data_IF_652257905045
#
_entry.id   IF_652257905045
#
_cell.length_a   1.000
_cell.length_b   1.000
_cell.length_c   1.000
_cell.angle_alpha   90.00
_cell.angle_beta   90.00
_cell.angle_gamma   90.00
#
_symmetry.space_group_name_H-M   'P 1'
#
loop_
_entity.id
_entity.type
_entity.pdbx_description
1 polymer ?
#
# COMPACT_ATOMS: atom_id res chain seq x y z
N UNK A 1 -25.01 -6.56 -2.20
CA UNK A 1 -24.69 -5.39 -3.33
C UNK A 1 -25.66 -5.72 -4.59
N UNK A 2 -26.18 -4.40 -5.16
CA UNK A 2 -26.75 -4.35 -6.35
C UNK A 2 -25.89 -4.63 -7.78
N UNK A 3 -26.30 -5.23 -8.45
CA UNK A 3 -25.72 -5.60 -9.34
C UNK A 3 -24.68 -4.50 -10.70
N UNK A 4 -25.08 -3.43 -10.35
CA UNK A 4 -25.25 -2.54 -10.69
C UNK A 4 -23.82 -1.44 -10.29
N UNK A 5 -23.99 -1.57 -9.01
CA UNK A 5 -22.67 -0.98 -8.30
C UNK A 5 -22.01 -1.62 -8.56
N UNK A 6 -21.20 -2.92 -8.10
CA UNK A 6 -20.51 -3.82 -9.15
C UNK A 6 -19.95 -3.59 -10.27
N UNK A 7 -20.77 -3.92 -10.83
CA UNK A 7 -20.14 -3.11 -12.92
C UNK A 7 -19.46 -1.44 -12.70
N UNK A 8 -20.12 -0.71 -11.84
CA UNK A 8 -19.26 0.74 -11.30
C UNK A 8 -18.75 0.71 -11.05
N UNK A 9 -17.78 -0.46 -10.17
CA UNK A 9 -16.85 -0.39 -9.17
C UNK A 9 -15.93 -1.48 -9.99
N UNK A 10 -15.91 -2.46 -10.43
CA UNK A 10 -14.83 -2.83 -11.07
C UNK A 10 -13.72 -2.01 -12.24
N UNK A 11 -13.74 -1.51 -13.08
CA UNK A 11 -12.88 -0.55 -13.97
C UNK A 11 -12.50 0.96 -13.14
N UNK A 12 -13.30 0.96 -11.73
CA UNK A 12 -12.07 1.79 -10.82
C UNK A 12 -11.21 0.99 -10.43
N UNK A 13 -11.70 -0.62 -9.58
CA UNK A 13 -10.53 -1.42 -8.84
C UNK A 13 -9.24 -1.51 -9.81
N UNK A 14 -9.81 -1.78 -11.43
CA UNK A 14 -8.81 -2.53 -12.52
C UNK A 14 -7.73 -0.91 -12.76
N UNK A 15 -8.23 0.03 -12.24
CA UNK A 15 -7.80 1.59 -12.57
C UNK A 15 -6.66 1.63 -11.51
N UNK A 16 -6.85 1.22 -10.07
CA UNK A 16 -6.59 0.97 -9.26
C UNK A 16 -5.59 0.27 -8.60
N UNK A 17 -5.70 -1.01 -9.49
CA UNK A 17 -4.82 -1.75 -9.47
C UNK A 17 -3.68 -1.57 -10.78
N UNK A 18 -4.02 -1.28 -11.73
CA UNK A 18 -2.78 -0.78 -12.47
C UNK A 18 -1.84 0.45 -12.08
N UNK A 19 -2.61 1.19 -10.89
CA UNK A 19 -1.38 2.42 -10.37
C UNK A 19 -0.95 1.70 -9.28
N UNK A 20 -1.28 0.74 -8.67
CA UNK A 20 -0.87 -0.10 -7.62
C UNK A 20 0.74 -0.55 -8.40
N UNK A 21 0.63 -1.94 -9.62
CA UNK A 21 1.77 -1.95 -9.94
C UNK A 21 2.16 -0.96 -10.83
N UNK A 22 2.02 0.03 -10.96
CA UNK A 22 3.22 0.96 -11.62
C UNK A 22 3.83 1.55 -10.63
N UNK A 23 3.39 1.48 -9.27
CA UNK A 23 4.13 2.11 -7.81
C UNK A 23 5.06 1.31 -7.71
N UNK A 24 4.61 -0.23 -7.71
CA UNK A 24 5.47 -0.94 -7.52
C UNK A 24 6.37 -1.13 -8.20
N UNK A 25 6.27 -1.08 -9.54
CA UNK A 25 6.97 -1.22 -10.58
C UNK A 25 8.17 0.10 -10.34
N UNK A 26 7.98 1.44 -10.04
CA UNK A 26 8.71 2.38 -9.83
C UNK A 26 9.51 1.90 -8.71
N UNK A 27 9.17 1.47 -7.48
CA UNK A 27 9.28 1.37 -6.39
C UNK A 27 11.27 0.64 -6.32
N UNK A 28 10.53 -0.63 -7.15
CA UNK A 28 11.07 -1.69 -7.41
C UNK A 28 12.85 -1.12 -8.15
N UNK A 29 12.63 -0.42 -8.87
CA UNK A 29 13.55 -0.08 -9.85
C UNK A 29 14.36 1.21 -9.39
N UNK A 30 13.53 2.08 -8.45
CA UNK A 30 13.92 3.64 -7.83
C UNK A 30 14.45 3.54 -6.60
N UNK A 31 14.03 2.57 -5.43
CA UNK A 31 13.94 2.51 -4.09
C UNK A 31 15.24 1.58 -3.65
N UNK A 32 15.70 0.87 -4.69
CA UNK A 32 16.16 -0.38 -4.55
C UNK A 32 15.92 -1.80 -3.99
N UNK A 33 15.33 -2.30 -5.24
CA UNK A 33 14.55 -3.69 -4.85
C UNK A 33 13.52 -3.24 -4.04
N UNK A 34 12.94 -2.67 -4.04
CA UNK A 34 11.70 -3.05 -2.62
C UNK A 34 10.29 -2.73 -2.95
N UNK A 35 9.09 -3.46 -2.73
CA UNK A 35 7.76 -3.43 -3.04
C UNK A 35 7.16 -2.19 -2.13
N UNK A 36 6.27 -1.48 -2.07
CA UNK A 36 5.34 -0.51 -1.58
C UNK A 36 3.86 -1.09 -1.26
N UNK A 37 3.37 -1.71 -2.40
CA UNK A 37 2.12 -1.95 -2.26
C UNK A 37 2.11 -4.22 -2.45
N UNK A 38 3.08 -4.29 -2.87
CA UNK A 38 2.87 -6.02 -3.01
C UNK A 38 4.09 -6.71 -1.70
N UNK A 39 3.37 -6.41 -0.78
CA UNK A 39 4.10 -7.29 0.82
C UNK A 39 4.55 -8.29 0.42
N UNK A 40 3.64 -9.66 0.00
CA UNK A 40 4.28 -10.73 -0.64
C UNK A 40 6.18 -10.93 -1.19
N UNK A 41 5.86 -9.87 -1.90
CA UNK A 41 7.19 -9.65 -2.37
C UNK A 41 8.56 -9.29 -1.76
N UNK A 42 7.96 -8.30 -0.65
CA UNK A 42 8.61 -7.80 0.40
C UNK A 42 9.14 -9.00 1.16
N UNK A 43 8.37 -10.17 1.57
CA UNK A 43 8.49 -11.16 2.40
C UNK A 43 9.92 -12.15 1.81
N UNK A 44 9.75 -12.54 0.64
CA UNK A 44 10.66 -13.10 -0.35
C UNK A 44 12.00 -12.29 -0.41
N UNK A 45 11.89 -11.37 0.03
CA UNK A 45 12.82 -10.47 -0.41
C UNK A 45 13.82 -10.20 0.93
N UNK A 46 13.26 -10.12 1.97
CA UNK A 46 13.39 -10.48 3.37
C UNK A 46 14.44 -11.90 3.32
N UNK A 47 13.47 -12.96 3.04
CA UNK A 47 14.47 -14.43 3.07
C UNK A 47 15.02 -14.24 2.58
N UNK A 48 15.77 -14.16 0.99
CA UNK A 48 16.95 -13.54 0.11
C UNK A 48 17.91 -13.68 1.02
N UNK A 49 17.58 -11.36 1.60
CA UNK A 49 18.37 -10.79 2.16
C UNK A 49 19.23 -11.61 3.56
N UNK A 50 18.07 -12.58 4.02
CA UNK A 50 19.05 -13.34 5.18
C UNK A 50 19.25 -14.50 5.01
N UNK A 51 19.54 -14.79 3.76
CA UNK A 51 20.30 -15.88 2.88
C UNK A 51 21.47 -15.36 2.15
N UNK A 52 21.77 -14.00 2.51
CA UNK A 52 22.67 -13.18 1.84
C UNK A 52 23.20 -13.01 0.52
N UNK A 53 21.40 -12.85 0.25
CA UNK A 53 21.81 -11.92 -1.72
C UNK A 53 22.14 -10.45 -1.34
N UNK A 54 23.11 -10.11 -1.52
CA UNK A 54 23.77 -8.50 -1.55
C UNK A 54 23.17 -7.91 -2.33
N UNK A 55 22.29 -7.63 -3.17
CA UNK A 55 21.05 -6.76 -3.94
C UNK A 55 20.12 -6.49 -3.18
N UNK A 56 19.74 -7.53 -2.06
CA UNK A 56 18.47 -6.89 -1.49
C UNK A 56 18.71 -6.74 0.47
N UNK A 57 17.96 -5.65 0.64
CA UNK A 57 18.08 -5.03 1.97
C UNK A 57 16.62 -5.58 3.29
N UNK A 58 17.30 -6.23 4.07
CA UNK A 58 15.99 -6.73 5.27
C UNK A 58 15.47 -4.77 6.03
N UNK A 59 16.79 -3.84 5.61
CA UNK A 59 15.91 -2.63 6.61
C UNK A 59 15.19 -2.46 5.20
N UNK A 60 15.13 -2.07 4.27
CA UNK A 60 14.20 -1.53 3.25
C UNK A 60 13.00 -2.43 3.06
N UNK A 61 12.97 -3.49 2.91
CA UNK A 61 12.00 -4.66 3.07
C UNK A 61 11.17 -4.35 4.39
N UNK A 62 11.90 -4.61 5.44
CA UNK A 62 11.76 -4.17 6.82
C UNK A 62 10.74 -2.80 6.65
N UNK A 63 11.28 -1.69 6.46
CA UNK A 63 10.23 -0.38 6.60
C UNK A 63 8.81 -0.24 5.77
N UNK A 64 9.18 -0.76 4.31
CA UNK A 64 7.98 -1.10 3.74
C UNK A 64 6.95 -1.79 4.34
N UNK A 65 7.40 -2.62 4.72
CA UNK A 65 6.04 -3.86 5.21
C UNK A 65 5.47 -2.84 6.64
N UNK A 66 6.26 -2.66 7.64
CA UNK A 66 6.08 -2.03 8.66
C UNK A 66 5.44 -0.39 8.13
N UNK A 67 5.34 0.78 7.13
CA UNK A 67 4.65 1.48 6.97
C UNK A 67 3.47 1.10 6.17
N UNK A 68 3.99 -0.20 5.19
CA UNK A 68 2.15 -0.48 5.04
C UNK A 68 1.23 -0.95 6.05
N UNK A 69 1.73 -1.52 6.92
CA UNK A 69 1.14 -2.46 8.46
C UNK A 69 0.49 -1.07 9.06
N UNK A 70 1.02 -0.21 8.83
CA UNK A 70 0.72 1.42 10.07
C UNK A 70 -0.40 1.79 8.94
N UNK A 71 -0.11 1.81 7.34
CA UNK A 71 -1.32 2.84 6.59
C UNK A 71 -2.59 1.93 6.49
N UNK A 72 -2.38 0.35 6.76
CA UNK A 72 -3.58 -0.62 6.89
C UNK A 72 -4.06 -0.35 7.90
N UNK A 73 -3.79 0.07 9.15
CA UNK A 73 -4.74 -0.12 10.19
C UNK A 73 -5.49 1.42 10.24
N UNK A 74 -4.31 2.43 9.83
CA UNK A 74 -5.07 3.46 9.48
C UNK A 74 -6.09 3.70 8.14
N UNK A 75 -6.22 3.12 7.47
CA UNK A 75 -7.47 2.86 6.27
C UNK A 75 -8.59 1.89 6.70
N UNK A 76 -8.19 0.65 8.03
CA UNK A 76 -9.02 0.26 8.81
C UNK A 76 -9.98 1.09 9.45
N UNK A 77 -9.68 2.02 10.03
CA UNK A 77 -10.28 3.05 10.80
C UNK A 77 -11.03 3.75 9.85
N UNK A 78 -10.26 4.74 8.49
CA UNK A 78 -11.28 5.18 8.07
C UNK A 78 -12.16 4.57 7.35
N UNK A 79 -11.85 3.15 6.76
CA UNK A 79 -13.14 2.50 6.54
C UNK A 79 -14.09 1.66 6.81
N UNK A 80 -14.06 1.76 8.49
CA UNK A 80 -14.98 1.38 9.20
C UNK A 80 -16.74 1.56 8.93
N UNK A 81 -17.08 2.94 8.79
CA UNK A 81 -17.91 2.91 8.46
C UNK A 81 -18.66 2.24 7.40
N UNK A 82 -17.90 1.58 6.32
CA UNK A 82 -18.49 0.85 5.25
C UNK A 82 -19.56 -0.06 5.00
N UNK A 83 -18.86 -1.14 6.60
CA UNK A 83 -19.44 -2.03 7.37
C UNK A 83 -20.85 -1.59 7.64
N UNK A 84 -20.99 -0.08 8.21
CA UNK A 84 -22.53 0.05 8.12
C UNK A 84 -22.95 0.80 7.40
N UNK A 85 -22.96 0.68 6.01
CA UNK A 85 -23.40 1.16 4.68
C UNK A 85 -23.36 2.28 4.05
N UNK A 86 -22.03 3.25 5.17
CA UNK A 86 -21.44 4.64 4.51
C UNK A 86 -20.42 4.09 3.37
N UNK A 87 -20.43 4.36 2.22
CA UNK A 87 -19.57 4.19 1.06
C UNK A 87 -18.76 5.40 0.59
N UNK A 88 -19.57 6.08 0.38
CA UNK A 88 -18.80 6.85 -0.36
C UNK A 88 -18.02 8.23 0.35
N UNK A 89 -18.36 8.24 1.35
CA UNK A 89 -17.09 9.67 2.54
C UNK A 89 -15.55 8.84 2.37
N UNK A 90 -16.10 7.42 3.14
CA UNK A 90 -14.82 7.09 3.52
C UNK A 90 -13.84 6.50 2.31
N UNK A 91 -14.60 5.93 1.52
CA UNK A 91 -13.74 5.86 0.33
C UNK A 91 -13.24 7.37 -0.41
N UNK A 92 -13.64 8.16 -0.97
CA UNK A 92 -13.23 9.37 -0.83
C UNK A 92 -12.45 10.21 0.19
N UNK A 93 -11.93 9.85 1.62
CA UNK A 93 -10.98 10.29 2.01
C UNK A 93 -10.01 9.35 1.97
N UNK A 94 -10.03 8.34 1.90
CA UNK A 94 -9.02 7.19 2.03
C UNK A 94 -7.92 7.66 0.86
N UNK A 95 -9.04 7.98 -0.64
CA UNK A 95 -8.17 7.70 -1.78
C UNK A 95 -7.36 9.55 -1.98
N UNK A 96 -8.35 10.21 -1.20
CA UNK A 96 -7.57 11.35 -1.19
C UNK A 96 -6.39 11.46 0.00
N UNK A 97 -6.28 10.93 0.73
CA UNK A 97 -4.90 10.46 1.99
C UNK A 97 -4.50 9.70 0.74
N UNK A 98 -4.47 8.83 0.36
CA UNK A 98 -3.61 8.48 -0.34
C UNK A 98 -2.59 9.27 -1.65
N UNK A 99 -3.72 10.20 -2.43
CA UNK A 99 -3.32 10.90 -3.06
C UNK A 99 -2.27 12.09 -2.89
N UNK A 100 -2.20 12.47 -1.17
CA UNK A 100 -1.89 13.69 -0.51
C UNK A 100 -0.46 12.61 -0.07
N UNK A 101 -0.28 11.46 -0.35
CA UNK A 101 0.78 10.74 0.24
C UNK A 101 1.55 10.71 -0.57
N UNK A 102 1.57 9.97 -1.93
CA UNK A 102 1.82 9.96 -3.12
C UNK A 102 2.89 11.25 -4.10
N UNK A 103 1.83 12.37 -3.50
CA UNK A 103 2.29 14.03 -4.26
C UNK A 103 3.18 14.05 -3.44
N UNK A 104 3.54 13.65 -2.04
CA UNK A 104 4.43 14.32 -0.95
C UNK A 104 5.49 13.30 -1.29
N UNK A 105 5.53 12.09 -1.48
CA UNK A 105 6.44 11.04 -1.82
C UNK A 105 7.16 11.74 -3.15
N UNK A 106 6.38 11.82 -4.41
CA UNK A 106 6.76 12.49 -5.37
C UNK A 106 7.64 14.01 -4.60
N UNK A 107 7.43 14.69 -4.37
CA UNK A 107 8.28 15.87 -3.98
C UNK A 107 9.58 15.60 -3.16
N UNK A 108 9.89 14.95 -2.49
CA UNK A 108 10.69 13.83 -1.32
C UNK A 108 11.67 13.97 -2.89
N UNK A 109 11.27 13.34 -3.88
CA UNK A 109 11.60 12.41 -4.84
C UNK A 109 12.78 13.34 -5.39
N UNK A 110 11.67 14.19 -6.07
CA UNK A 110 11.77 15.45 -7.06
C UNK A 110 13.30 16.09 -6.81
N UNK A 111 13.17 16.88 -5.20
CA UNK A 111 14.42 17.07 -4.93
C UNK A 111 15.61 16.34 -4.37
N UNK A 112 15.63 14.91 -4.45
CA UNK A 112 16.43 14.21 -4.88
C UNK A 112 17.91 13.95 -5.74
N UNK A 113 17.23 14.58 -6.90
CA UNK A 113 18.15 14.20 -8.59
C UNK A 113 17.52 12.70 -8.58
N UNK A 114 18.50 12.34 -9.73
CA UNK A 114 18.64 10.99 -10.37
C UNK A 114 18.54 9.81 -9.28
N UNK A 115 19.06 9.78 -8.62
CA UNK A 115 19.91 8.53 -7.54
C UNK A 115 19.46 9.02 -5.84
N UNK A 116 18.03 8.24 -5.37
CA UNK A 116 17.92 8.06 -4.30
C UNK A 116 18.36 7.63 -3.45
N UNK A 117 19.34 6.84 -3.48
CA UNK A 117 20.40 6.42 -2.85
C UNK A 117 21.26 6.96 -2.21
N UNK A 118 21.69 7.72 -2.91
CA UNK A 118 22.56 8.72 -2.00
C UNK A 118 22.35 9.42 -1.13
N UNK A 119 21.02 9.64 -0.66
CA UNK A 119 20.29 10.64 0.56
C UNK A 119 19.21 9.44 1.24
N UNK A 120 19.93 8.13 2.06
CA UNK A 120 19.61 7.43 2.76
C UNK A 120 17.72 7.95 3.21
N UNK A 121 18.00 9.14 3.59
CA UNK A 121 16.81 9.82 4.74
C UNK A 121 15.82 9.94 3.78
N UNK A 122 16.02 10.35 2.59
CA UNK A 122 15.13 10.89 1.37
C UNK A 122 14.34 9.21 0.70
N UNK A 123 15.29 8.08 0.59
CA UNK A 123 15.06 7.15 0.29
C UNK A 123 13.77 6.60 0.68
N UNK A 124 14.25 6.41 2.06
CA UNK A 124 13.06 6.10 3.89
C UNK A 124 11.76 6.74 3.89
N UNK A 125 12.16 7.83 3.45
CA UNK A 125 11.05 8.73 3.39
C UNK A 125 9.95 8.35 2.48
N UNK A 126 10.41 8.37 1.08
CA UNK A 126 10.04 7.73 -0.02
C UNK A 126 8.99 6.33 0.28
N UNK A 127 9.69 5.55 0.77
CA UNK A 127 9.11 3.76 0.82
C UNK A 127 8.18 4.04 2.06
N UNK A 128 8.27 4.84 3.11
CA UNK A 128 7.45 5.27 4.35
C UNK A 128 6.29 5.57 3.46
N UNK A 129 6.28 6.92 3.08
CA UNK A 129 5.06 7.93 2.67
C UNK A 129 4.61 6.64 1.27
N UNK A 130 5.29 5.97 0.71
CA UNK A 130 4.27 5.00 -0.45
C UNK A 130 3.63 3.75 -0.04
N UNK A 131 4.30 3.26 1.34
CA UNK A 131 3.97 2.51 1.88
C UNK A 131 2.71 2.52 2.78
N UNK A 132 3.18 3.43 3.31
CA UNK A 132 1.56 4.08 3.96
C UNK A 132 0.60 4.38 3.38
N UNK A 133 0.33 5.02 1.84
CA UNK A 133 -0.40 5.08 0.76
C UNK A 133 -1.45 4.15 0.49
N UNK A 134 -0.34 2.76 -0.01
CA UNK A 134 -0.85 1.54 -0.51
C UNK A 134 -1.75 0.68 0.88
N UNK A 135 -0.83 0.99 1.76
CA UNK A 135 -1.36 0.42 3.02
C UNK A 135 -3.32 0.74 3.43
N UNK A 136 -3.20 2.20 3.27
CA UNK A 136 -4.69 2.82 3.31
C UNK A 136 -5.78 2.19 2.20
N UNK A 137 -4.88 2.68 1.05
CA UNK A 137 -5.77 1.91 -0.11
C UNK A 137 -6.20 0.38 -0.04
N UNK A 138 -5.27 -0.46 0.11
CA UNK A 138 -5.62 -1.80 0.61
C UNK A 138 -6.69 -1.98 1.82
N UNK A 139 -6.61 -1.81 2.71
CA UNK A 139 -7.21 -2.07 4.01
C UNK A 139 -8.92 -1.46 3.40
N UNK A 140 -9.33 -0.35 2.38
CA UNK A 140 -10.57 0.40 2.17
C UNK A 140 -10.91 -0.36 1.10
N UNK A 141 -9.79 -0.44 0.59
CA UNK A 141 -10.63 -1.49 -1.30
C UNK A 141 -11.43 -3.14 -0.44
N UNK A 142 -10.35 -3.74 0.49
CA UNK A 142 -10.29 -4.98 0.93
C UNK A 142 -12.00 -4.97 1.89
N UNK A 143 -12.77 -3.40 2.23
CA UNK A 143 -13.89 -3.18 2.78
C UNK A 143 -15.05 -3.32 2.10
N UNK A 144 -14.71 -2.71 0.82
CA UNK A 144 -15.66 -2.95 -0.59
C UNK A 144 -16.28 -3.98 -0.79
N UNK A 145 -15.48 -4.56 -0.41
CA UNK A 145 -15.78 -6.43 -0.61
C UNK A 145 -16.59 -6.87 -1.99
N UNK A 146 -16.04 -6.45 -3.24
CA UNK A 146 -16.16 -6.88 -4.36
C UNK A 146 -15.02 -8.29 -4.51
N UNK A 147 -16.20 -9.52 -4.64
CA UNK A 147 -16.07 -11.17 -4.93
C UNK A 147 -14.50 -11.05 -6.10
N UNK A 148 -13.87 -11.63 -6.00
CA UNK A 148 -12.90 -12.18 -7.03
C UNK A 148 -12.00 -11.19 -7.59
N UNK A 149 -11.70 -10.31 -6.71
CA UNK A 149 -10.73 -9.21 -7.17
C UNK A 149 -9.68 -8.96 -6.09
N UNK A 150 -9.59 -10.02 -5.41
CA UNK A 150 -8.78 -10.10 -4.58
C UNK A 150 -7.14 -10.71 -5.00
N UNK A 151 -6.16 -10.25 -5.41
CA UNK A 151 -5.11 -10.84 -6.25
C UNK A 151 -4.21 -11.14 -5.73
N UNK A 152 -3.88 -10.90 -3.91
CA UNK A 152 -2.51 -11.59 -3.45
C UNK A 152 -2.96 -11.62 -1.80
N UNK A 153 -2.67 -13.17 -1.64
CA UNK A 153 -3.59 -13.58 -0.22
C UNK A 153 -2.28 -13.12 0.50
N UNK A 154 -1.05 -13.18 0.86
CA UNK A 154 0.16 -12.48 1.65
C UNK A 154 -0.52 -11.33 2.08
N UNK A 155 -0.57 -9.67 1.21
CA UNK A 155 -0.32 -8.80 1.64
C UNK A 155 -2.48 -8.84 1.96
N UNK A 156 -3.34 -9.47 1.78
CA UNK A 156 -4.71 -9.29 2.01
C UNK A 156 -4.53 -9.82 3.39
N UNK A 157 -3.75 -10.90 3.93
CA UNK A 157 -3.86 -11.44 5.14
C UNK A 157 -3.16 -10.42 6.20
N UNK A 158 -2.03 -10.24 5.56
CA UNK A 158 -1.42 -8.20 6.66
C UNK A 158 -2.49 -7.07 6.54
N UNK A 159 -3.18 -6.96 5.19
CA UNK A 159 -4.05 -6.23 5.61
C UNK A 159 -4.99 -6.34 6.37
N UNK A 160 -5.43 -7.56 6.53
CA UNK A 160 -7.09 -7.86 7.59
C UNK A 160 -6.58 -8.28 8.81
N UNK A 161 -4.71 -8.43 9.01
CA UNK A 161 -4.56 -8.33 10.62
C UNK A 161 -4.36 -6.30 10.80
N UNK A 162 -3.68 -5.88 10.52
CA UNK A 162 -3.77 -4.29 10.72
C UNK A 162 -5.26 -4.10 11.04
N UNK A 163 -5.76 -3.62 9.73
CA UNK A 163 -7.28 -2.82 9.66
C UNK A 163 -8.50 -3.97 10.69
N UNK A 164 -8.34 -5.00 10.77
CA UNK A 164 -9.48 -5.38 11.46
C UNK A 164 -8.63 -5.70 13.58
N UNK A 165 -7.63 -4.84 13.36
CA UNK A 165 -7.19 -5.18 14.86
C UNK A 165 -7.98 -4.17 15.78
N UNK A 166 -7.67 -4.29 17.18
CA UNK A 166 -8.10 -3.13 18.19
C UNK A 166 -7.69 -1.93 17.82
N UNK A 167 -6.44 -2.07 17.38
CA UNK A 167 -5.75 -0.61 16.90
C UNK A 167 -6.73 0.22 15.55
N UNK A 168 -7.03 -0.26 15.00
CA UNK A 168 -8.02 0.38 14.05
C UNK A 168 -9.62 0.26 14.70
N UNK A 169 -10.00 -0.09 15.09
CA UNK A 169 -11.21 0.02 15.93
C UNK A 169 -12.40 -1.43 15.39
N UNK A 170 -11.62 -2.50 15.13
CA UNK A 170 -11.98 -4.15 14.67
C UNK A 170 -12.39 -4.80 16.13
#
# INVERSE_FOLDING_TARGET
>A
MSSERERALVPVLLSLTAVTGLVDAASVLGLGRVFTANMTGNVVFLGFAAAGAPELSLVRSGAALLAFFVGAAIGGRIGAPIGAGSVERPTSAALGLEAALLLAATGVAFGAGSDLSVVPTRLYAVIGLTGLAMGILNAVVRKLAVPDLTTTVLTMTITGLAADSPAAGG
#
